data_IF_174395766806
#
_entry.id   IF_174395766806
#
_cell.length_a   1.000
_cell.length_b   1.000
_cell.length_c   1.000
_cell.angle_alpha   90.00
_cell.angle_beta   90.00
_cell.angle_gamma   90.00
#
_symmetry.space_group_name_H-M   'P 1'
#
loop_
_entity.id
_entity.type
_entity.pdbx_description
1 polymer ?
#
# COMPACT_ATOMS: atom_id res chain seq x y z
N UNK A 1 -9.06 -21.85 38.54
CA UNK A 1 -9.14 -22.62 37.67
C UNK A 1 -9.63 -22.32 36.30
N UNK A 2 -9.14 -21.11 35.58
CA UNK A 2 -9.39 -20.59 34.82
C UNK A 2 -7.93 -20.54 33.28
N UNK A 3 -6.91 -20.69 34.08
CA UNK A 3 -5.91 -20.21 33.21
C UNK A 3 -5.39 -21.01 31.87
N UNK A 4 -6.32 -22.13 32.14
CA UNK A 4 -6.14 -23.27 30.89
C UNK A 4 -6.55 -22.88 29.78
N UNK A 5 -8.43 -22.67 30.11
CA UNK A 5 -9.09 -22.03 29.13
C UNK A 5 -8.62 -20.96 28.34
N UNK A 6 -8.31 -19.89 29.19
CA UNK A 6 -7.95 -18.55 28.39
C UNK A 6 -6.94 -18.97 28.15
N UNK A 7 -6.03 -19.24 28.24
CA UNK A 7 -4.65 -19.62 27.09
C UNK A 7 -5.08 -20.50 25.68
N UNK A 8 -5.77 -21.22 25.84
CA UNK A 8 -6.54 -22.13 24.77
C UNK A 8 -7.60 -21.29 23.92
N UNK A 9 -8.38 -20.24 24.41
CA UNK A 9 -8.68 -19.28 23.49
C UNK A 9 -8.20 -18.27 23.28
N UNK A 10 -6.56 -17.81 23.58
CA UNK A 10 -5.83 -16.93 22.99
C UNK A 10 -5.25 -17.90 21.85
N UNK A 11 -4.69 -18.43 22.01
CA UNK A 11 -4.14 -19.31 20.42
C UNK A 11 -5.21 -19.89 19.44
N UNK A 12 -6.22 -20.52 20.03
CA UNK A 12 -7.18 -20.54 19.01
C UNK A 12 -7.76 -19.28 17.68
N UNK A 13 -8.08 -17.99 18.80
CA UNK A 13 -8.10 -16.77 18.11
C UNK A 13 -6.95 -16.30 17.84
N UNK A 14 -5.78 -16.34 17.61
CA UNK A 14 -4.50 -16.25 17.14
C UNK A 14 -4.29 -17.02 15.60
N UNK A 15 -4.84 -18.26 15.33
CA UNK A 15 -4.80 -19.14 14.58
C UNK A 15 -5.92 -18.72 13.63
N UNK A 16 -7.20 -18.23 14.18
CA UNK A 16 -8.14 -17.57 13.67
C UNK A 16 -7.84 -16.36 13.01
N UNK A 17 -7.07 -15.95 12.72
CA UNK A 17 -6.56 -14.45 12.33
C UNK A 17 -5.36 -14.08 11.56
N UNK A 18 -4.84 -15.56 11.99
CA UNK A 18 -3.92 -15.94 11.13
C UNK A 18 -4.39 -16.20 9.63
N UNK A 19 -5.40 -17.35 10.08
CA UNK A 19 -5.86 -18.10 8.59
C UNK A 19 -6.98 -16.80 7.79
N UNK A 20 -7.54 -16.26 8.94
CA UNK A 20 -8.40 -14.66 7.86
C UNK A 20 -7.68 -13.91 6.90
N UNK A 21 -6.05 -13.10 7.94
CA UNK A 21 -5.17 -12.43 6.86
C UNK A 21 -4.95 -13.48 5.93
N UNK A 22 -4.46 -14.74 5.66
CA UNK A 22 -3.91 -15.44 4.69
C UNK A 22 -5.00 -15.59 3.45
N UNK A 23 -6.35 -16.20 3.67
CA UNK A 23 -7.22 -16.13 3.24
C UNK A 23 -7.71 -14.77 2.47
N UNK A 24 -7.52 -13.81 3.22
CA UNK A 24 -8.17 -12.06 2.82
C UNK A 24 -7.15 -11.91 1.52
N UNK A 25 -5.70 -12.09 1.69
CA UNK A 25 -4.84 -12.06 1.15
C UNK A 25 -4.48 -12.88 -0.29
N UNK A 26 -4.82 -14.04 -0.14
CA UNK A 26 -5.17 -14.96 -1.60
C UNK A 26 -6.70 -14.26 -2.49
N UNK A 27 -7.30 -14.14 -1.53
CA UNK A 27 -8.58 -13.45 -2.37
C UNK A 27 -8.55 -12.09 -3.21
N UNK A 28 -7.29 -11.10 -2.38
CA UNK A 28 -6.90 -9.68 -3.11
C UNK A 28 -6.28 -10.27 -3.83
N UNK A 29 -5.45 -10.87 -3.79
CA UNK A 29 -4.33 -11.49 -5.23
C UNK A 29 -4.91 -11.86 -6.25
N UNK A 30 -5.77 -12.75 -6.04
CA UNK A 30 -6.78 -13.59 -6.88
C UNK A 30 -7.84 -12.55 -8.07
N UNK A 31 -7.68 -11.58 -7.02
CA UNK A 31 -8.86 -10.25 -7.76
C UNK A 31 -8.35 -9.27 -8.40
N UNK A 32 -6.53 -9.25 -7.53
CA UNK A 32 -6.05 -8.21 -8.44
C UNK A 32 -5.60 -8.80 -9.85
N UNK A 33 -5.10 -10.04 -10.08
CA UNK A 33 -4.07 -10.62 -11.11
C UNK A 33 -5.54 -10.56 -12.22
N UNK A 34 -6.79 -11.31 -11.68
CA UNK A 34 -7.95 -10.96 -12.95
C UNK A 34 -8.32 -9.76 -13.25
N UNK A 35 -7.79 -8.56 -12.63
CA UNK A 35 -8.21 -7.33 -13.03
C UNK A 35 -6.87 -6.37 -14.05
N UNK A 36 -5.54 -7.31 -13.29
CA UNK A 36 -4.56 -7.07 -13.74
C UNK A 36 -4.77 -7.54 -15.77
N UNK A 37 -5.60 -8.52 -15.73
CA UNK A 37 -5.59 -9.03 -17.23
C UNK A 37 -6.61 -8.75 -17.78
N UNK A 38 -7.63 -8.21 -17.30
CA UNK A 38 -8.75 -7.23 -18.14
C UNK A 38 -8.21 -6.05 -18.43
N UNK A 39 -7.71 -5.52 -17.86
CA UNK A 39 -6.85 -4.12 -18.00
C UNK A 39 -6.08 -4.23 -19.12
N UNK A 40 -5.02 -5.17 -19.49
CA UNK A 40 -3.99 -5.58 -19.97
C UNK A 40 -4.79 -6.04 -21.41
N UNK A 41 -5.82 -6.30 -21.58
CA UNK A 41 -6.41 -7.02 -22.49
C UNK A 41 -7.24 -5.51 -23.08
N UNK A 42 -7.48 -4.86 -22.34
CA UNK A 42 -8.30 -3.39 -23.05
C UNK A 42 -7.17 -2.43 -23.46
N UNK A 43 -5.94 -1.94 -22.58
CA UNK A 43 -4.89 -0.96 -23.27
C UNK A 43 -4.29 -1.72 -24.06
N UNK A 44 -3.38 -3.17 -23.98
CA UNK A 44 -3.01 -3.35 -24.97
C UNK A 44 -1.77 -3.85 -24.24
N UNK A 45 -0.76 -4.72 -24.98
CA UNK A 45 0.63 -5.22 -24.53
C UNK A 45 1.64 -4.11 -24.28
N UNK A 46 1.75 -2.80 -25.07
CA UNK A 46 2.65 -2.13 -25.24
C UNK A 46 2.32 -1.08 -23.51
N UNK A 47 1.36 -1.06 -23.40
CA UNK A 47 0.67 0.05 -22.56
C UNK A 47 1.04 -0.68 -20.90
N UNK A 48 0.60 -2.38 -21.56
CA UNK A 48 0.62 -2.55 -19.76
C UNK A 48 1.94 -2.83 -19.87
N UNK A 49 3.27 -3.18 -20.54
CA UNK A 49 4.80 -3.44 -20.05
C UNK A 49 5.07 -2.20 -19.48
N UNK A 50 4.79 -0.72 -20.40
CA UNK A 50 5.30 0.31 -19.63
C UNK A 50 4.81 0.45 -18.20
N UNK A 51 3.47 0.44 -17.98
CA UNK A 51 3.25 0.79 -16.92
C UNK A 51 4.03 -0.64 -15.80
N UNK A 52 4.22 -1.90 -15.64
CA UNK A 52 4.70 -2.73 -14.97
C UNK A 52 6.26 -2.39 -15.23
N UNK A 53 6.76 -1.53 -15.65
CA UNK A 53 7.93 -0.89 -15.35
C UNK A 53 8.17 0.04 -14.39
N UNK A 54 6.80 1.00 -14.72
CA UNK A 54 6.80 1.81 -13.45
C UNK A 54 6.62 1.57 -12.41
N UNK A 55 5.42 0.52 -12.38
CA UNK A 55 5.37 0.03 -11.24
C UNK A 55 6.44 -0.70 -10.54
N UNK A 56 7.51 -1.23 -11.09
CA UNK A 56 8.57 -1.99 -10.62
C UNK A 56 9.14 -0.99 -9.77
N UNK A 57 9.67 0.20 -10.37
CA UNK A 57 10.40 1.27 -9.63
C UNK A 57 9.69 1.79 -8.71
N UNK A 58 8.65 1.79 -8.89
CA UNK A 58 7.64 2.63 -7.55
C UNK A 58 7.98 1.64 -6.15
N UNK A 59 7.94 0.42 -6.58
CA UNK A 59 7.75 -0.86 -5.17
C UNK A 59 9.40 -0.89 -5.07
N UNK A 60 10.23 -0.57 -5.59
CA UNK A 60 11.41 -0.31 -5.07
C UNK A 60 11.58 0.69 -4.19
N UNK A 61 11.31 2.16 -4.29
CA UNK A 61 11.15 2.92 -3.54
C UNK A 61 10.02 3.13 -2.17
N UNK A 62 8.78 2.14 -2.16
CA UNK A 62 8.23 1.49 -1.28
C UNK A 62 8.65 0.75 -0.34
N UNK A 63 9.68 -0.14 -0.79
CA UNK A 63 10.15 -1.26 -0.06
C UNK A 63 11.03 -0.14 0.92
N UNK A 64 11.66 1.00 0.29
CA UNK A 64 13.04 1.57 1.23
C UNK A 64 11.93 2.70 2.05
N UNK A 65 10.61 3.41 1.00
CA UNK A 65 9.80 4.15 2.24
C UNK A 65 9.51 3.38 3.66
N UNK A 66 9.19 1.96 3.25
CA UNK A 66 8.46 0.96 4.44
C UNK A 66 9.76 0.57 5.04
N UNK A 67 10.87 0.41 4.73
CA UNK A 67 11.79 0.07 5.75
C UNK A 67 12.05 -0.55 7.34
N UNK A 68 11.04 -1.66 7.37
CA UNK A 68 10.54 -2.46 8.84
C UNK A 68 9.74 -1.23 9.68
N UNK A 69 9.27 -0.40 9.45
CA UNK A 69 8.18 0.15 9.85
C UNK A 69 7.44 -0.06 10.57
N UNK A 70 6.71 -1.24 10.04
CA UNK A 70 5.27 -2.13 10.39
C UNK A 70 5.89 -2.79 11.61
N UNK A 71 7.12 -3.96 11.58
CA UNK A 71 7.63 -4.37 12.35
C UNK A 71 7.78 -3.50 13.43
N UNK A 72 8.72 -2.56 13.39
CA UNK A 72 9.09 -1.43 14.69
C UNK A 72 8.21 -1.05 15.28
N UNK A 73 7.02 -0.59 14.37
CA UNK A 73 5.47 -0.19 15.19
C UNK A 73 4.90 -1.39 16.15
N UNK A 74 4.97 -2.62 14.87
CA UNK A 74 4.29 -3.53 16.13
C UNK A 74 4.96 -4.05 17.27
N UNK A 75 6.09 -3.74 17.08
CA UNK A 75 7.16 -4.60 18.44
C UNK A 75 7.09 -3.73 19.62
N UNK A 76 7.20 -2.25 19.23
CA UNK A 76 7.49 -1.10 20.55
C UNK A 76 5.63 -0.88 21.57
N UNK A 77 4.65 -0.96 20.12
CA UNK A 77 3.67 -0.85 20.57
C UNK A 77 3.18 -1.89 21.59
N UNK A 78 3.47 -3.43 21.29
CA UNK A 78 3.18 -4.41 21.68
C UNK A 78 4.16 -4.70 23.39
N UNK A 79 5.36 -3.78 23.24
CA UNK A 79 5.91 -3.72 24.71
C UNK A 79 5.73 -2.63 25.55
N UNK A 80 4.94 -1.86 24.67
CA UNK A 80 4.13 -0.57 25.90
C UNK A 80 2.76 -0.99 26.30
N UNK A 81 1.90 -2.37 25.86
CA UNK A 81 0.55 -2.51 25.63
C UNK A 81 1.41 -3.47 26.99
N UNK A 82 2.36 -4.55 26.99
CA UNK A 82 3.02 -5.04 28.00
C UNK A 82 3.58 -4.34 29.29
N UNK A 83 3.85 -3.41 29.27
CA UNK A 83 3.77 -2.77 30.38
C UNK A 83 3.02 -2.03 31.04
N UNK A 84 2.03 -2.81 30.60
CA UNK A 84 0.59 -1.27 30.84
C UNK A 84 0.77 0.15 31.00
N UNK A 85 1.02 0.43 29.92
CA UNK A 85 1.17 2.24 29.61
C UNK A 85 0.34 2.05 28.50
N UNK A 86 -0.77 2.16 28.56
CA UNK A 86 -2.05 2.50 27.69
C UNK A 86 -1.83 4.00 27.23
N UNK A 87 -1.20 5.13 28.26
CA UNK A 87 -0.61 7.10 27.44
C UNK A 87 0.23 6.57 26.47
N UNK A 88 1.47 5.50 27.04
CA UNK A 88 2.52 5.26 26.15
C UNK A 88 2.13 5.16 24.67
N UNK A 89 1.49 4.27 24.45
CA UNK A 89 0.75 3.39 23.28
C UNK A 89 0.44 4.75 21.74
N UNK A 90 -0.16 5.77 22.60
CA UNK A 90 -0.65 7.06 21.81
C UNK A 90 0.90 8.06 20.90
N UNK A 91 1.57 8.02 22.14
CA UNK A 91 2.71 8.83 22.14
C UNK A 91 3.42 7.87 20.86
N UNK A 92 3.55 6.75 21.19
CA UNK A 92 4.59 5.99 20.46
C UNK A 92 4.28 5.30 18.78
N UNK A 93 2.69 5.48 18.69
CA UNK A 93 2.13 5.52 17.39
C UNK A 93 2.16 6.62 16.60
N UNK A 94 2.50 7.92 17.56
CA UNK A 94 2.76 9.57 16.97
C UNK A 94 4.13 9.72 16.40
N UNK A 95 4.65 9.00 16.99
CA UNK A 95 6.06 9.11 16.81
C UNK A 95 6.85 7.86 15.75
N UNK A 96 5.88 7.00 15.53
CA UNK A 96 5.82 5.88 14.45
C UNK A 96 5.25 6.70 13.12
N UNK A 97 4.59 7.29 13.30
CA UNK A 97 3.71 8.06 11.73
C UNK A 97 4.34 9.05 11.73
N UNK A 98 5.38 10.02 12.47
CA UNK A 98 6.36 10.81 12.02
C UNK A 98 7.44 10.67 11.61
N UNK A 99 8.01 9.31 11.87
CA UNK A 99 9.34 8.69 11.17
C UNK A 99 8.64 7.99 10.05
N UNK A 100 7.32 7.79 9.83
CA UNK A 100 7.00 6.77 8.44
C UNK A 100 6.82 8.09 7.32
N UNK A 101 6.06 9.19 7.87
CA UNK A 101 6.05 10.67 7.03
C UNK A 101 7.67 11.07 6.52
N UNK A 102 8.62 11.16 7.28
CA UNK A 102 9.33 11.22 7.57
C UNK A 102 10.46 10.63 5.79
N UNK A 103 10.69 9.50 6.71
CA UNK A 103 11.05 8.42 5.01
C UNK A 103 10.26 8.37 4.00
N UNK A 104 8.89 8.24 3.95
CA UNK A 104 7.98 8.37 2.89
C UNK A 104 8.36 9.34 2.24
N UNK A 105 8.35 10.93 3.08
CA UNK A 105 8.62 11.95 2.05
C UNK A 105 10.28 12.26 1.34
N UNK A 106 11.17 11.54 2.02
CA UNK A 106 12.13 11.05 1.67
C UNK A 106 12.43 10.64 0.32
N UNK A 107 11.55 9.28 0.07
CA UNK A 107 11.58 8.02 -0.70
C UNK A 107 10.55 9.09 -2.16
N UNK A 108 9.19 10.04 -1.93
CA UNK A 108 8.88 10.72 -2.62
C UNK A 108 9.84 11.48 -2.87
N UNK A 109 10.36 12.70 -2.46
CA UNK A 109 11.67 13.44 -2.87
C UNK A 109 12.32 12.93 -4.08
N UNK A 110 13.00 11.63 -3.42
CA UNK A 110 13.60 10.93 -4.59
C UNK A 110 13.51 10.76 -5.54
N UNK A 111 11.71 10.20 -6.09
CA UNK A 111 11.57 9.68 -7.01
C UNK A 111 11.03 11.32 -7.66
N UNK A 112 10.92 12.16 -7.27
CA UNK A 112 10.51 13.24 -8.06
C UNK A 112 11.78 13.99 -8.27
N UNK A 113 12.96 14.11 -8.60
CA UNK A 113 14.34 14.04 -8.73
C UNK A 113 15.10 13.22 -9.32
N UNK A 114 14.10 11.87 -9.44
CA UNK A 114 15.18 11.02 -10.52
C UNK A 114 13.61 10.93 -11.75
N UNK A 115 12.49 11.30 -11.53
CA UNK A 115 11.73 11.15 -12.84
C UNK A 115 12.21 11.92 -14.19
N UNK A 116 12.98 12.71 -14.12
CA UNK A 116 13.89 12.77 -15.70
C UNK A 116 14.06 12.05 -16.01
N UNK A 117 14.83 11.87 -14.86
CA UNK A 117 16.30 10.21 -15.64
C UNK A 117 15.59 9.03 -15.84
N UNK A 118 14.59 8.76 -15.34
CA UNK A 118 14.07 7.17 -15.26
C UNK A 118 12.92 7.22 -16.63
N UNK A 119 12.36 8.47 -16.46
CA UNK A 119 11.97 8.80 -18.11
C UNK A 119 12.97 8.40 -18.95
N UNK A 120 13.61 9.23 -19.15
CA UNK A 120 14.44 8.97 -20.41
C UNK A 120 15.86 8.07 -20.74
N UNK A 121 16.14 7.41 -19.76
CA UNK A 121 17.25 6.56 -19.45
C UNK A 121 16.17 4.96 -19.18
N UNK A 122 15.31 4.58 -18.79
CA UNK A 122 14.87 3.35 -18.01
C UNK A 122 13.18 3.40 -19.49
N UNK A 123 12.81 4.33 -19.69
CA UNK A 123 11.22 4.31 -20.60
C UNK A 123 11.59 4.65 -21.95
N UNK A 124 12.82 5.32 -22.42
CA UNK A 124 14.04 5.56 -23.63
C UNK A 124 12.79 6.95 -24.35
N UNK A 125 12.47 7.59 -23.55
CA UNK A 125 11.25 8.50 -23.67
C UNK A 125 10.02 8.22 -24.22
N UNK A 126 9.61 6.64 -24.44
CA UNK A 126 8.35 6.18 -24.69
C UNK A 126 6.80 6.96 -23.49
N UNK A 127 7.70 7.31 -22.51
CA UNK A 127 6.22 8.13 -22.21
C UNK A 127 6.96 8.97 -20.88
N UNK A 128 6.23 10.20 -20.88
CA UNK A 128 6.48 11.57 -20.15
C UNK A 128 6.79 11.39 -18.60
N UNK A 129 7.27 11.96 -17.61
CA UNK A 129 7.86 11.84 -16.26
C UNK A 129 6.62 12.31 -15.35
N UNK A 130 5.60 12.25 -16.11
CA UNK A 130 3.70 12.70 -15.53
C UNK A 130 3.43 11.52 -14.18
N UNK A 131 4.12 9.93 -15.01
CA UNK A 131 3.57 8.99 -13.70
C UNK A 131 4.23 8.69 -12.71
N UNK A 132 5.59 9.32 -12.89
CA UNK A 132 6.33 9.16 -11.44
C UNK A 132 6.08 10.25 -10.75
N UNK A 133 5.76 11.49 -10.98
CA UNK A 133 4.99 12.66 -10.02
C UNK A 133 4.26 12.47 -9.85
N UNK A 134 3.32 11.48 -10.12
CA UNK A 134 2.25 11.57 -9.33
C UNK A 134 2.10 9.83 -8.82
N UNK A 135 2.91 9.15 -8.74
CA UNK A 135 3.06 8.04 -7.58
C UNK A 135 4.11 8.23 -6.79
N UNK A 136 4.71 9.65 -6.69
CA UNK A 136 5.31 9.94 -5.52
C UNK A 136 4.88 10.40 -4.80
N UNK A 137 3.47 11.04 -5.14
CA UNK A 137 2.65 11.43 -3.65
C UNK A 137 1.74 10.36 -2.63
N UNK A 138 1.48 9.26 -3.41
CA UNK A 138 1.39 8.79 -2.92
C UNK A 138 1.91 7.94 -1.86
N UNK A 139 3.47 7.89 -1.61
CA UNK A 139 4.31 7.48 -0.72
C UNK A 139 4.70 8.33 0.42
N UNK A 140 4.34 9.09 1.03
CA UNK A 140 4.20 9.22 2.62
C UNK A 140 2.65 8.44 3.18
N UNK A 141 1.58 8.59 2.27
CA UNK A 141 0.92 7.76 2.55
C UNK A 141 0.83 6.15 2.63
N UNK A 142 1.38 5.43 2.02
CA UNK A 142 1.40 4.35 1.87
C UNK A 142 2.47 3.89 2.64
N UNK A 143 3.73 4.69 3.53
CA UNK A 143 4.50 4.50 4.22
C UNK A 143 3.58 4.52 5.47
N UNK A 144 2.61 5.89 5.89
CA UNK A 144 1.83 5.51 7.05
C UNK A 144 0.69 4.72 7.33
N UNK A 145 0.32 4.50 6.43
CA UNK A 145 -0.63 3.29 6.59
C UNK A 145 -0.04 1.88 6.61
N UNK A 146 1.33 1.69 6.39
CA UNK A 146 1.88 0.62 6.96
C UNK A 146 2.47 0.93 8.68
N UNK A 147 2.55 2.08 8.99
CA UNK A 147 2.65 2.54 10.35
C UNK A 147 0.96 1.73 10.80
N UNK A 148 -0.05 2.38 10.71
CA UNK A 148 -1.23 2.02 10.70
C UNK A 148 -1.59 0.47 10.91
N UNK A 149 -0.97 0.04 9.99
CA UNK A 149 -0.90 -1.58 10.06
C UNK A 149 -0.27 -2.12 10.84
N UNK A 150 0.94 -2.00 11.67
CA UNK A 150 1.64 -2.00 12.52
C UNK A 150 1.02 -2.28 13.86
N UNK A 151 0.47 -1.28 14.03
CA UNK A 151 -0.74 -1.09 15.19
C UNK A 151 -1.65 -1.80 14.89
N UNK A 152 -2.76 -1.86 14.59
CA UNK A 152 -3.72 -2.88 14.36
C UNK A 152 -3.55 -4.89 14.59
N UNK A 153 -2.10 -4.88 14.21
CA UNK A 153 -1.56 -6.15 14.42
C UNK A 153 -0.94 -6.43 15.96
N UNK A 154 -0.04 -5.27 16.46
CA UNK A 154 -0.08 -5.39 17.69
C UNK A 154 -1.20 -5.24 18.75
N UNK A 155 -2.40 -4.45 18.70
CA UNK A 155 -3.56 -4.91 19.29
C UNK A 155 -4.43 -5.79 19.11
N UNK A 156 -3.59 -6.56 17.85
CA UNK A 156 -4.62 -7.82 17.13
C UNK A 156 -5.92 -7.41 16.59
N UNK A 157 -5.86 -6.55 16.13
CA UNK A 157 -7.21 -6.36 15.66
C UNK A 157 -7.46 -6.25 13.83
N UNK A 158 -6.83 -7.61 13.83
CA UNK A 158 -6.36 -7.77 12.42
C UNK A 158 -7.51 -7.86 11.24
N UNK A 159 -8.63 -8.23 11.28
CA UNK A 159 -10.01 -8.18 10.83
C UNK A 159 -9.83 -6.57 9.99
N UNK A 160 -9.95 -5.43 11.08
CA UNK A 160 -9.63 -4.29 10.84
C UNK A 160 -8.81 -3.52 9.17
N UNK A 161 -7.63 -4.41 9.59
CA UNK A 161 -6.41 -4.13 9.07
C UNK A 161 -6.92 -5.03 7.21
N UNK A 162 -7.33 -5.93 7.35
CA UNK A 162 -7.82 -7.07 6.40
C UNK A 162 -9.34 -6.09 5.59
N UNK A 163 -10.21 -5.50 6.25
CA UNK A 163 -11.29 -4.73 5.99
C UNK A 163 -11.05 -3.77 4.90
N UNK A 164 -10.02 -2.91 5.62
CA UNK A 164 -8.97 -1.70 4.44
C UNK A 164 -8.79 -2.27 3.21
N UNK A 165 -7.68 -3.23 2.89
CA UNK A 165 -6.99 -3.67 2.13
C UNK A 165 -8.30 -4.47 0.77
N UNK A 166 -9.42 -4.83 1.53
CA UNK A 166 -10.44 -4.95 0.67
C UNK A 166 -11.20 -3.80 0.18
N UNK A 167 -11.25 -2.63 1.22
CA UNK A 167 -11.97 -1.48 0.76
C UNK A 167 -10.95 -0.69 -0.48
N UNK A 168 -9.28 -0.59 -0.46
CA UNK A 168 -8.56 -0.30 -1.12
C UNK A 168 -8.76 -0.73 -2.80
N UNK A 169 -8.29 -2.52 -2.56
CA UNK A 169 -8.83 -3.22 -3.99
C UNK A 169 -9.74 -2.72 -4.57
N UNK A 170 -11.62 -2.44 -3.70
CA UNK A 170 -12.17 -1.94 -4.09
C UNK A 170 -12.54 -0.88 -5.33
N UNK A 171 -11.31 0.41 -4.23
CA UNK A 171 -11.45 1.36 -4.58
C UNK A 171 -10.46 2.07 -5.57
N UNK A 172 -9.20 1.01 -6.03
CA UNK A 172 -8.38 0.38 -7.28
C UNK A 172 -9.30 0.09 -8.44
N UNK A 173 -9.55 -0.72 -8.23
CA UNK A 173 -10.80 -1.03 -9.17
C UNK A 173 -11.60 -0.34 -9.69
N UNK A 174 -12.20 0.71 -9.21
CA UNK A 174 -13.60 1.36 -9.95
C UNK A 174 -12.38 2.67 -9.93
N UNK A 175 -11.65 3.52 -9.45
CA UNK A 175 -10.83 4.46 -9.62
C UNK A 175 -10.14 4.33 -10.96
N UNK A 176 -9.66 3.20 -11.41
CA UNK A 176 -9.26 2.81 -12.83
C UNK A 176 -9.83 2.58 -13.57
N UNK A 177 -10.91 1.24 -13.03
CA UNK A 177 -11.89 1.26 -14.39
C UNK A 177 -12.88 2.82 -15.29
N UNK A 178 -13.37 3.19 -13.94
CA UNK A 178 -13.65 4.81 -14.13
C UNK A 178 -12.50 5.83 -15.05
N UNK A 179 -11.16 5.83 -14.99
CA UNK A 179 -10.02 6.81 -15.23
C UNK A 179 -9.84 6.22 -16.99
N UNK A 180 -9.69 5.11 -16.84
CA UNK A 180 -9.53 4.14 -18.25
C UNK A 180 -11.05 4.36 -19.38
N UNK A 181 -12.04 4.31 -18.71
CA UNK A 181 -12.89 4.40 -19.69
C UNK A 181 -13.42 6.22 -20.13
N UNK A 182 -12.83 7.12 -19.05
CA UNK A 182 -12.90 8.44 -19.52
C UNK A 182 -11.95 8.87 -20.32
N UNK A 183 -10.67 8.36 -20.42
CA UNK A 183 -9.57 8.91 -21.05
C UNK A 183 -8.78 7.89 -22.35
N UNK A 184 -9.37 6.93 -22.73
CA UNK A 184 -9.35 6.01 -23.37
C UNK A 184 -8.85 6.09 -24.86
N UNK A 185 -9.42 6.96 -25.17
CA UNK A 185 -9.30 7.69 -26.43
C UNK A 185 -8.04 8.01 -27.24
N UNK A 186 -6.84 8.46 -25.77
CA UNK A 186 -6.39 9.20 -25.99
C UNK A 186 -4.63 8.40 -26.34
N UNK A 187 -3.61 9.07 -25.75
CA UNK A 187 -2.10 8.43 -25.97
C UNK A 187 -1.93 6.86 -25.02
N UNK A 188 -0.99 6.38 -25.44
CA UNK A 188 -0.09 5.52 -24.65
C UNK A 188 -0.28 6.23 -23.21
N UNK A 189 0.65 7.62 -23.21
CA UNK A 189 0.68 8.18 -22.10
C UNK A 189 -0.28 8.48 -21.30
N UNK A 190 -1.69 8.86 -21.57
CA UNK A 190 -2.77 9.05 -21.12
C UNK A 190 -2.90 7.67 -20.25
N UNK A 191 -2.93 6.82 -20.83
CA UNK A 191 -3.27 5.77 -20.54
C UNK A 191 -2.65 5.20 -19.05
N UNK A 192 -1.28 5.40 -18.94
CA UNK A 192 -0.20 4.82 -17.86
C UNK A 192 -1.08 5.93 -16.48
N UNK A 193 -0.74 6.98 -17.13
CA UNK A 193 -0.90 8.30 -16.06
C UNK A 193 -2.48 7.80 -15.27
N UNK A 194 -3.57 7.48 -16.33
CA UNK A 194 -4.56 7.04 -15.42
C UNK A 194 -4.28 6.00 -14.63
N UNK A 195 -3.66 4.70 -14.94
CA UNK A 195 -3.66 4.19 -14.38
C UNK A 195 -3.17 4.12 -12.86
N UNK A 196 -1.82 5.01 -13.17
CA UNK A 196 -0.92 5.27 -11.86
C UNK A 196 -1.95 6.31 -10.86
N UNK A 197 -3.01 7.37 -11.57
CA UNK A 197 -3.60 7.94 -10.30
C UNK A 197 -4.47 7.02 -10.44
N UNK A 198 -5.32 6.30 -10.33
CA UNK A 198 -6.51 5.44 -10.14
C UNK A 198 -5.44 4.89 -8.86
N UNK A 199 -4.19 4.03 -9.06
CA UNK A 199 -3.86 3.46 -7.69
C UNK A 199 -3.36 4.65 -6.35
N UNK A 200 -2.37 5.60 -6.84
CA UNK A 200 -2.18 6.54 -5.82
C UNK A 200 -3.43 7.05 -4.79
N UNK A 201 -4.87 7.24 -5.82
CA UNK A 201 -5.79 7.39 -5.38
C UNK A 201 -6.54 6.71 -4.28
N UNK A 202 -6.26 5.93 -4.32
CA UNK A 202 -6.80 4.14 -3.94
C UNK A 202 -5.65 3.90 -2.49
N UNK A 203 -4.73 4.18 -2.66
CA UNK A 203 -3.74 4.37 -1.61
C UNK A 203 -3.82 5.88 -0.26
N UNK A 204 -4.70 6.63 -0.97
CA UNK A 204 -4.13 8.24 0.28
C UNK A 204 -5.59 7.68 0.50
N UNK A 205 -6.89 7.23 -0.08
CA UNK A 205 -8.42 7.12 0.40
C UNK A 205 -8.16 5.68 1.24
N UNK A 206 -7.43 4.99 0.98
CA UNK A 206 -7.21 3.69 2.13
C UNK A 206 -6.69 4.28 3.43
N UNK A 207 -5.63 5.03 3.27
CA UNK A 207 -5.42 5.73 4.34
C UNK A 207 -5.74 6.82 5.30
N UNK A 208 -7.24 7.43 4.61
CA UNK A 208 -8.12 8.00 5.63
C UNK A 208 -9.21 7.27 6.04
N UNK A 209 -9.46 6.51 5.50
CA UNK A 209 -10.01 5.26 6.17
C UNK A 209 -9.91 4.37 7.52
#
# INVERSE_FOLDING_TARGET
>A
MNIVGDNLRKKSLFFINGILLTFTSLILRLIGMSFSIYISNKIGSKATGVFEIVMSIYMFFVTFALSGINLACTRVVTEDIANGSNENVKATVKKCLLYSLFFGSISSLAICILAPFLSNVILHNQVSSLPFYAISISLPFVAMSSCINGYFSAVRHVAKSAFVQILEQIIKIFSISFLISRFMPSTVDFTIISLVLGDSLSEIISFLI
#
